data_IF_361037394815
#
_entry.id   IF_361037394815
#
_cell.length_a   1.000
_cell.length_b   1.000
_cell.length_c   1.000
_cell.angle_alpha   90.00
_cell.angle_beta   90.00
_cell.angle_gamma   90.00
#
_symmetry.space_group_name_H-M   'P 1'
#
loop_
_entity.id
_entity.type
_entity.pdbx_description
1 polymer ?
#
# COMPACT_ATOMS: atom_id res chain seq x y z
N UNK A 1 26.65 -1.09 3.72
CA UNK A 1 28.50 -1.47 3.10
C UNK A 1 29.40 -1.95 4.21
N UNK A 2 30.23 -2.52 4.22
CA UNK A 2 30.92 -2.97 5.52
C UNK A 2 31.28 -2.56 6.75
N UNK A 3 31.03 -0.98 6.25
CA UNK A 3 30.77 0.47 7.43
C UNK A 3 29.25 0.64 7.95
N UNK A 4 28.68 -0.57 8.09
CA UNK A 4 27.32 -0.26 8.39
C UNK A 4 26.43 0.74 7.79
N UNK A 5 26.69 1.55 6.24
CA UNK A 5 25.83 2.23 5.71
C UNK A 5 24.74 1.65 5.62
N UNK A 6 23.38 2.01 5.71
CA UNK A 6 22.21 1.86 5.24
C UNK A 6 22.27 1.81 3.36
N UNK A 7 22.05 1.06 2.67
CA UNK A 7 22.08 0.34 1.54
C UNK A 7 20.43 -0.31 1.19
N UNK A 8 19.67 0.71 1.03
CA UNK A 8 18.01 0.50 1.30
C UNK A 8 17.83 -0.32 2.30
N UNK A 9 16.38 -0.95 1.69
CA UNK A 9 15.45 -0.88 3.17
C UNK A 9 14.72 -2.52 2.61
N UNK A 10 14.39 -3.58 3.51
CA UNK A 10 13.75 -5.22 3.57
C UNK A 10 12.46 -4.16 3.93
N UNK A 11 11.65 -3.55 4.10
CA UNK A 11 10.11 -2.63 4.14
C UNK A 11 9.57 -3.00 3.25
N UNK A 12 8.29 -3.73 3.59
CA UNK A 12 7.16 -3.87 2.63
C UNK A 12 6.32 -3.06 2.75
N UNK A 13 5.42 -2.47 1.63
CA UNK A 13 4.20 -1.60 1.57
C UNK A 13 3.10 -2.10 2.53
N UNK A 14 2.79 -3.44 3.05
CA UNK A 14 1.92 -3.94 4.04
C UNK A 14 2.65 -3.62 5.27
N UNK A 15 3.94 -3.64 5.50
CA UNK A 15 4.44 -3.13 7.20
C UNK A 15 4.98 -1.81 6.65
N UNK A 16 5.31 -0.69 5.89
CA UNK A 16 4.84 0.35 5.96
C UNK A 16 3.41 1.01 6.63
N UNK A 17 2.58 0.38 6.03
CA UNK A 17 1.18 0.86 6.53
C UNK A 17 0.86 0.80 7.58
N UNK A 18 1.02 -0.73 8.16
CA UNK A 18 1.41 -1.01 9.68
C UNK A 18 2.09 -0.43 10.38
N UNK A 19 3.13 0.57 9.82
CA UNK A 19 4.25 1.47 10.50
C UNK A 19 3.57 2.65 10.93
N UNK A 20 2.91 3.41 9.99
CA UNK A 20 1.65 4.15 9.90
C UNK A 20 0.97 4.48 10.90
N UNK A 21 0.08 3.54 10.89
CA UNK A 21 -0.80 3.23 12.48
C UNK A 21 -0.12 3.17 13.61
N UNK A 22 1.29 2.24 13.69
CA UNK A 22 1.80 2.73 15.12
C UNK A 22 2.47 3.83 15.46
N UNK A 23 2.66 4.44 14.31
CA UNK A 23 3.03 5.64 14.31
C UNK A 23 1.49 7.14 14.83
N UNK A 24 1.03 6.74 15.05
CA UNK A 24 -0.59 7.23 15.03
C UNK A 24 -1.45 7.92 13.91
N UNK A 25 -1.39 7.37 12.81
CA UNK A 25 -2.19 7.99 11.98
C UNK A 25 -3.04 6.88 11.56
N UNK A 26 -4.63 7.93 10.94
CA UNK A 26 -5.66 7.20 10.84
C UNK A 26 -5.55 6.19 9.30
N UNK A 27 -6.47 5.21 9.49
CA UNK A 27 -6.55 4.39 8.12
C UNK A 27 -6.74 5.22 7.27
N UNK A 28 -7.19 6.35 6.69
CA UNK A 28 -7.56 7.43 5.26
C UNK A 28 -6.27 7.43 5.29
N UNK A 29 -5.19 8.48 6.58
CA UNK A 29 -4.00 8.84 5.73
C UNK A 29 -3.33 7.67 5.72
N UNK A 30 -2.87 6.38 6.36
CA UNK A 30 -2.14 5.32 5.84
C UNK A 30 -2.24 5.03 4.24
N UNK A 31 -3.79 4.93 3.86
CA UNK A 31 -4.44 4.48 2.46
C UNK A 31 -3.28 6.01 1.79
N UNK A 32 -3.55 6.79 2.05
CA UNK A 32 -3.46 8.08 0.93
C UNK A 32 -1.67 7.98 0.63
N UNK A 33 -1.18 7.47 1.80
CA UNK A 33 0.92 7.48 1.41
C UNK A 33 1.05 6.21 1.37
N UNK A 34 0.66 5.42 1.21
CA UNK A 34 0.73 4.15 0.48
C UNK A 34 0.08 3.80 -1.17
N UNK A 35 -1.04 4.73 -1.10
CA UNK A 35 -1.67 4.63 -2.48
C UNK A 35 -1.73 5.98 -3.50
N UNK A 36 -2.77 6.84 -2.73
CA UNK A 36 -3.57 7.79 -3.67
C UNK A 36 -2.48 8.82 -3.77
N UNK A 37 -1.81 8.79 -3.14
CA UNK A 37 -0.32 10.10 -3.34
C UNK A 37 0.82 9.18 -4.08
N UNK A 38 0.91 8.58 -4.29
CA UNK A 38 2.21 7.72 -5.34
C UNK A 38 1.34 8.03 -6.72
N UNK A 39 0.08 7.68 -6.69
CA UNK A 39 -0.74 7.40 -8.14
C UNK A 39 -0.78 9.07 -8.50
N UNK A 40 -0.85 9.75 -7.29
CA UNK A 40 -1.07 11.23 -7.75
C UNK A 40 -0.10 11.94 -8.17
N UNK A 41 1.15 11.34 -7.38
CA UNK A 41 2.82 11.51 -8.49
C UNK A 41 3.24 11.60 -9.41
N UNK A 42 2.85 10.48 -9.73
CA UNK A 42 2.66 9.61 -11.10
C UNK A 42 1.86 10.14 -12.22
N UNK A 43 1.04 10.54 -11.94
CA UNK A 43 -0.18 11.08 -13.24
C UNK A 43 -1.35 10.20 -13.46
N UNK A 44 -1.50 8.76 -12.49
CA UNK A 44 -2.02 7.78 -12.60
C UNK A 44 -3.39 8.09 -12.24
N UNK A 45 -4.32 8.28 -13.43
CA UNK A 45 -5.49 8.64 -13.09
C UNK A 45 -6.63 7.45 -13.30
N UNK A 46 -6.19 6.25 -13.41
CA UNK A 46 -6.67 5.10 -13.49
C UNK A 46 -6.79 4.03 -12.06
N UNK A 47 -5.85 4.36 -11.16
CA UNK A 47 -5.68 3.32 -10.16
C UNK A 47 -5.75 4.18 -8.86
N UNK A 48 -5.01 4.21 -7.35
CA UNK A 48 -4.62 4.64 -6.27
C UNK A 48 -5.85 5.00 -5.98
N UNK A 49 -7.07 5.05 -5.81
CA UNK A 49 -7.97 5.08 -5.95
C UNK A 49 -9.43 4.05 -5.74
N UNK A 50 -10.17 3.90 -4.70
CA UNK A 50 -11.25 2.73 -4.61
C UNK A 50 -12.60 3.80 -5.47
N UNK A 51 -12.36 3.83 -6.41
CA UNK A 51 -13.67 4.90 -7.07
C UNK A 51 -14.44 3.97 -8.57
N UNK A 52 -15.42 3.73 -9.01
CA UNK A 52 -15.91 3.06 -9.75
C UNK A 52 -15.37 3.71 -11.59
N UNK A 53 -15.00 2.69 -11.95
CA UNK A 53 -14.06 3.25 -13.27
C UNK A 53 -13.07 3.13 -13.54
N UNK A 54 -12.00 3.00 -12.18
CA UNK A 54 -10.67 2.79 -11.90
C UNK A 54 -10.45 1.45 -11.87
N UNK A 55 -9.34 0.88 -12.20
CA UNK A 55 -8.78 -0.52 -12.23
C UNK A 55 -9.10 -0.66 -10.17
N UNK A 56 -9.51 -2.01 -10.52
CA UNK A 56 -9.68 -2.86 -9.26
C UNK A 56 -8.31 -3.48 -8.83
N UNK A 57 -6.97 -2.64 -8.59
CA UNK A 57 -5.81 -2.85 -7.87
C UNK A 57 -6.49 -2.77 -6.37
N UNK A 58 -6.82 -3.70 -5.14
CA UNK A 58 -6.42 -3.81 -4.38
C UNK A 58 -5.98 -4.71 -3.25
N UNK A 59 -5.90 -4.32 -2.84
CA UNK A 59 -5.33 -5.59 -1.33
C UNK A 59 -6.11 -5.21 -0.08
N UNK A 60 -6.61 -6.51 0.17
CA UNK A 60 -7.23 -6.99 1.54
C UNK A 60 -6.32 -7.13 2.88
N UNK A 61 -6.31 -6.57 3.69
CA UNK A 61 -5.67 -6.37 4.63
C UNK A 61 -6.73 -6.39 5.89
N UNK A 62 -6.42 -7.60 6.95
CA UNK A 62 -7.16 -7.63 8.43
C UNK A 62 -6.96 -6.76 9.30
N UNK A 63 -7.89 -6.69 10.91
CA UNK A 63 -7.84 -5.94 11.45
C UNK A 63 -6.20 -5.84 12.27
N UNK A 64 -5.36 -6.94 12.32
CA UNK A 64 -4.28 -7.13 12.65
C UNK A 64 -3.32 -6.80 11.46
N UNK A 65 -3.46 -5.96 10.35
CA UNK A 65 -2.49 -5.54 9.32
C UNK A 65 -1.87 -6.52 8.91
N UNK A 66 -2.48 -8.03 8.67
CA UNK A 66 -1.58 -9.14 7.64
C UNK A 66 -3.06 -8.82 6.07
N UNK A 67 -1.95 -9.06 4.94
CA UNK A 67 -2.54 -8.74 3.87
C UNK A 67 -3.31 -10.68 3.92
N UNK A 68 -4.30 -10.43 3.36
CA UNK A 68 -5.30 -12.16 3.36
C UNK A 68 -5.85 -12.01 2.07
N UNK A 69 -5.14 -11.14 0.98
CA UNK A 69 -5.44 -11.30 -0.23
C UNK A 69 -5.32 -9.81 -0.95
N UNK A 70 -4.73 -10.56 -2.47
CA UNK A 70 -4.41 -9.71 -3.24
C UNK A 70 -5.65 -9.30 -4.94
N UNK A 71 -5.87 -8.12 -5.43
CA UNK A 71 -7.04 -7.99 -6.37
C UNK A 71 -6.07 -7.31 -7.06
N UNK A 72 -5.89 -7.91 -8.79
CA UNK A 72 -4.75 -7.10 -9.82
C UNK A 72 -5.92 -6.76 -11.08
N UNK A 73 -6.71 -5.65 -11.12
CA UNK A 73 -7.68 -5.43 -12.50
C UNK A 73 -8.78 -6.27 -12.17
N UNK A 74 -9.20 -6.37 -10.94
CA UNK A 74 -10.26 -7.04 -10.62
C UNK A 74 -9.88 -9.26 -11.23
N UNK A 75 -9.32 -9.47 -10.95
CA UNK A 75 -8.65 -10.71 -10.85
C UNK A 75 -7.71 -11.05 -9.60
N UNK A 76 -8.21 -12.02 -8.62
CA UNK A 76 -7.53 -12.81 -7.39
C UNK A 76 -6.07 -12.97 -8.03
N UNK A 77 -4.88 -12.38 -7.38
CA UNK A 77 -3.30 -13.00 -7.48
C UNK A 77 -3.53 -13.59 -5.81
N UNK A 78 -2.93 -14.67 -6.03
CA UNK A 78 -2.69 -15.99 -5.17
C UNK A 78 -2.52 -15.97 -3.63
N UNK A 79 -2.89 -16.25 -2.91
CA UNK A 79 -2.83 -16.61 -1.90
C UNK A 79 -1.09 -17.18 -1.51
#
# INVERSE_FOLDING_TARGET
LADGTLAGSVLTMDRAFANFAALGLDQVEGVRRTSSIAADYLGLDDRGRLVPGRRADLVLIDARGAVTGVIREGRPIGA
#
